data_IF_353131745816
#
_entry.id   IF_353131745816
#
_cell.length_a   1.000
_cell.length_b   1.000
_cell.length_c   1.000
_cell.angle_alpha   90.00
_cell.angle_beta   90.00
_cell.angle_gamma   90.00
#
_symmetry.space_group_name_H-M   'P 1'
#
loop_
_entity.id
_entity.type
_entity.pdbx_description
1 polymer ?
#
# COMPACT_ATOMS: atom_id res chain seq x y z
N UNK A 1 -12.89 0.05 -2.91
CA UNK A 1 -11.60 -0.03 -3.70
C UNK A 1 -10.96 1.43 -2.52
N UNK A 2 -9.82 0.63 -2.35
CA UNK A 2 -8.99 1.95 -1.02
C UNK A 2 -7.62 2.68 -1.91
N UNK A 3 -7.19 3.55 -1.51
CA UNK A 3 -5.91 4.32 -1.79
C UNK A 3 -5.02 3.77 -0.96
N UNK A 4 -5.21 3.49 0.40
CA UNK A 4 -4.26 2.83 1.29
C UNK A 4 -3.79 1.41 0.69
N UNK A 5 -4.96 0.09 -0.10
CA UNK A 5 -4.46 -0.55 -1.03
C UNK A 5 -3.57 -0.23 -2.03
N UNK A 6 -3.62 0.73 -2.69
CA UNK A 6 -2.91 0.75 -3.94
C UNK A 6 -1.59 1.00 -2.69
N UNK A 7 -1.70 2.12 -1.63
CA UNK A 7 -0.06 2.26 -1.13
C UNK A 7 0.57 1.33 -0.92
N UNK A 8 -0.03 0.54 -0.15
CA UNK A 8 0.47 -0.67 0.45
C UNK A 8 1.09 -1.64 -1.13
N UNK A 9 1.01 -1.53 -1.49
CA UNK A 9 1.55 -2.52 -2.58
C UNK A 9 2.52 -1.94 -3.58
N UNK A 10 2.19 -0.48 -3.37
CA UNK A 10 3.37 0.54 -4.40
C UNK A 10 4.61 0.03 -3.15
N UNK A 11 4.26 1.03 -2.47
CA UNK A 11 5.50 0.94 -1.06
C UNK A 11 6.09 -0.61 -0.39
N UNK A 12 5.55 -1.51 -0.92
CA UNK A 12 5.76 -2.28 -0.55
C UNK A 12 7.19 -3.27 -2.01
N UNK A 13 6.58 -2.74 -2.98
CA UNK A 13 7.31 -2.88 -4.49
C UNK A 13 8.55 -1.79 -4.25
N UNK A 14 8.64 -1.16 -4.27
CA UNK A 14 9.97 0.10 -4.12
C UNK A 14 10.51 -0.31 -3.04
N UNK A 15 9.65 -0.85 -1.36
CA UNK A 15 10.62 -1.31 -0.76
C UNK A 15 11.78 -2.73 -1.44
N UNK A 16 11.16 -3.47 -1.98
CA UNK A 16 12.09 -5.08 -2.66
C UNK A 16 12.89 -4.58 -3.76
N UNK A 17 12.41 -3.43 -4.72
CA UNK A 17 13.17 -3.40 -5.84
C UNK A 17 14.57 -3.03 -5.63
N UNK A 18 15.95 -3.84 -6.30
CA UNK A 18 16.85 -3.99 -6.38
C UNK A 18 17.41 -4.22 -4.70
N UNK A 19 17.08 -4.76 -3.79
CA UNK A 19 17.31 -5.16 -2.76
C UNK A 19 17.47 -7.07 -2.28
N UNK A 20 16.91 -7.61 -3.77
CA UNK A 20 16.25 -9.40 -3.50
C UNK A 20 17.53 -9.65 -4.81
N UNK A 21 17.49 -10.73 -4.84
CA UNK A 21 18.34 -11.71 -5.99
C UNK A 21 17.31 -11.81 -7.24
N UNK A 22 15.97 -11.10 -6.91
CA UNK A 22 14.96 -10.79 -8.39
C UNK A 22 15.58 -9.57 -8.99
N UNK A 23 16.33 -8.50 -8.11
CA UNK A 23 16.61 -7.33 -9.05
C UNK A 23 15.63 -6.72 -8.62
N UNK A 24 15.50 -5.92 -10.04
CA UNK A 24 14.40 -4.31 -10.05
C UNK A 24 12.85 -5.01 -10.57
N UNK A 25 12.86 -6.77 -10.54
CA UNK A 25 11.73 -7.50 -11.28
C UNK A 25 11.00 -7.46 -10.47
N UNK A 26 10.39 -6.99 -9.58
CA UNK A 26 9.09 -6.96 -8.82
C UNK A 26 7.91 -6.47 -9.33
N UNK A 27 7.02 -7.24 -9.20
CA UNK A 27 6.04 -6.64 -10.02
C UNK A 27 4.34 -6.30 -9.46
N UNK A 28 3.94 -5.50 -9.66
CA UNK A 28 2.83 -4.50 -8.79
C UNK A 28 1.32 -5.45 -9.74
N UNK A 29 0.77 -6.07 -8.86
CA UNK A 29 -0.80 -6.27 -8.62
C UNK A 29 -0.77 -7.46 -10.11
N UNK A 30 0.17 -8.41 -10.53
CA UNK A 30 0.34 -9.24 -10.96
C UNK A 30 0.27 -10.75 -9.79
N UNK A 31 -1.37 -11.47 -10.65
CA UNK A 31 -2.02 -12.36 -9.56
C UNK A 31 -2.08 -13.95 -10.50
N UNK A 32 -1.38 -14.74 -10.28
CA UNK A 32 -1.16 -16.16 -10.32
C UNK A 32 -0.12 -16.15 -11.51
N UNK A 33 1.17 -15.00 -10.83
CA UNK A 33 2.52 -15.00 -11.14
C UNK A 33 2.88 -16.49 -10.67
N UNK A 34 2.43 -17.50 -9.47
CA UNK A 34 2.68 -18.62 -9.08
C UNK A 34 1.07 -19.11 -9.27
N UNK A 35 0.86 -20.27 -10.28
CA UNK A 35 -0.39 -20.48 -10.60
C UNK A 35 0.10 -22.20 -10.33
N UNK A 36 -1.38 -22.71 -9.90
CA UNK A 36 -1.66 -24.49 -9.84
C UNK A 36 -2.71 -25.06 -10.23
N UNK A 37 -2.52 -25.66 -11.48
CA UNK A 37 -4.07 -26.14 -11.87
C UNK A 37 -4.65 -26.89 -11.29
N UNK A 38 -5.66 -27.25 -11.52
CA UNK A 38 -6.23 -28.35 -11.10
C UNK A 38 -6.71 -29.67 -11.31
N UNK A 39 -4.54 -30.06 -11.73
CA UNK A 39 -4.69 -31.19 -11.83
C UNK A 39 -3.16 -31.60 -11.10
N UNK A 40 -2.74 -30.34 -10.25
CA UNK A 40 -2.22 -29.74 -9.54
C UNK A 40 -0.48 -29.43 -9.78
N UNK A 41 -0.54 -29.31 -11.21
CA UNK A 41 0.34 -28.59 -12.13
C UNK A 41 1.22 -27.12 -11.61
N UNK A 42 1.97 -26.65 -11.21
CA UNK A 42 2.83 -25.38 -10.69
C UNK A 42 3.11 -25.11 -12.50
N UNK A 43 2.80 -23.75 -12.23
CA UNK A 43 3.44 -22.90 -13.49
C UNK A 43 3.62 -21.49 -12.93
N UNK A 44 4.87 -20.85 -13.43
CA UNK A 44 4.94 -19.27 -13.09
C UNK A 44 5.12 -18.96 -14.75
N UNK A 45 4.86 -17.50 -14.03
CA UNK A 45 4.71 -16.46 -15.93
C UNK A 45 6.22 -15.56 -15.41
N UNK A 46 6.28 -15.30 -16.52
CA UNK A 46 7.69 -14.82 -16.26
C UNK A 46 9.43 -15.28 -17.52
N UNK A 47 9.58 -14.54 -17.55
CA UNK A 47 11.29 -15.73 -18.43
C UNK A 47 12.04 -15.30 -17.37
N UNK A 48 12.23 -13.97 -16.39
CA UNK A 48 12.74 -13.80 -15.35
C UNK A 48 12.77 -14.04 -14.20
N UNK A 49 13.29 -14.16 -13.03
CA UNK A 49 13.44 -13.99 -11.87
C UNK A 49 12.81 -12.60 -11.29
N UNK A 50 11.19 -12.79 -10.24
CA UNK A 50 10.67 -12.20 -10.03
C UNK A 50 9.82 -12.36 -8.69
N UNK A 51 9.73 -11.33 -8.26
CA UNK A 51 8.86 -11.42 -6.87
C UNK A 51 7.38 -10.59 -7.13
N UNK A 52 5.94 -11.29 -7.34
CA UNK A 52 5.09 -10.65 -7.41
C UNK A 52 4.14 -10.36 -6.23
N UNK A 53 3.67 -8.71 -5.89
CA UNK A 53 3.10 -7.93 -4.79
C UNK A 53 1.79 -7.54 -5.13
N UNK A 54 0.71 -9.08 -4.41
CA UNK A 54 -0.51 -8.19 -4.75
C UNK A 54 -1.77 -8.03 -3.30
N UNK A 55 -2.71 -7.42 -3.60
CA UNK A 55 -3.21 -7.70 -2.29
C UNK A 55 -4.70 -8.74 -2.44
N UNK A 56 -4.96 -9.61 -1.95
CA UNK A 56 -6.24 -10.15 -1.65
C UNK A 56 -7.29 -10.28 -0.78
N UNK A 57 -7.81 -10.68 -0.44
CA UNK A 57 -9.09 -10.96 1.06
C UNK A 57 -9.18 -9.40 1.36
N UNK A 58 -9.82 -8.76 0.79
CA UNK A 58 -10.22 -7.27 1.47
C UNK A 58 -11.37 -7.93 2.38
N UNK A 59 -11.47 -7.46 3.62
CA UNK A 59 -13.04 -7.19 4.41
C UNK A 59 -12.81 -6.07 4.65
N UNK A 60 -13.90 -5.62 4.65
CA UNK A 60 -14.59 -3.72 4.84
C UNK A 60 -14.91 -3.79 6.27
N UNK A 61 -14.42 -2.65 7.34
CA UNK A 61 -15.92 -2.28 8.39
C UNK A 61 -15.43 -2.18 9.44
N UNK A 62 -15.79 -1.89 10.75
CA UNK A 62 -15.85 -1.50 12.04
C UNK A 62 -17.46 -1.97 12.74
N UNK A 63 -18.38 -2.77 11.71
CA UNK A 63 -19.65 -3.11 11.83
C UNK A 63 -20.61 -1.34 11.92
N UNK A 64 -19.92 -0.45 11.58
CA UNK A 64 -20.90 0.90 11.57
C UNK A 64 -21.36 1.30 10.02
N UNK A 65 -22.75 1.24 10.32
CA UNK A 65 -23.64 1.42 9.00
C UNK A 65 -22.77 2.42 8.01
N UNK A 66 -22.51 2.22 6.88
CA UNK A 66 -22.39 3.93 5.93
C UNK A 66 -20.53 4.25 6.16
N UNK A 67 -19.77 3.51 7.04
CA UNK A 67 -18.28 4.14 6.93
C UNK A 67 -17.71 2.81 5.66
N UNK A 68 -17.46 3.70 4.36
CA UNK A 68 -17.02 3.15 3.17
C UNK A 68 -15.69 3.46 2.83
N UNK A 69 -15.00 4.28 3.84
CA UNK A 69 -13.83 4.70 3.92
C UNK A 69 -12.95 4.01 4.70
N UNK A 70 -13.48 3.28 5.36
CA UNK A 70 -12.94 2.34 6.48
C UNK A 70 -12.24 1.43 5.71
N UNK A 71 -10.94 0.67 6.01
CA UNK A 71 -10.15 -0.19 5.56
C UNK A 71 -10.16 -1.42 7.17
N UNK A 72 -10.48 -2.32 6.67
CA UNK A 72 -10.93 -3.65 7.18
C UNK A 72 -9.36 -4.55 7.21
N UNK A 73 -9.05 -5.77 7.72
CA UNK A 73 -8.69 -6.71 7.77
C UNK A 73 -7.77 -7.18 5.89
N UNK A 74 -6.81 -6.37 5.73
CA UNK A 74 -6.45 -7.16 4.35
C UNK A 74 -5.26 -8.12 4.11
N UNK A 75 -5.34 -8.70 2.98
CA UNK A 75 -3.97 -9.17 2.69
C UNK A 75 -2.87 -8.98 1.82
N UNK A 76 -2.19 -8.79 1.71
CA UNK A 76 -0.62 -8.58 1.30
C UNK A 76 0.17 -9.56 0.59
N UNK A 77 -0.20 -10.47 -0.38
CA UNK A 77 0.99 -11.48 -1.21
C UNK A 77 1.82 -10.71 -1.65
N UNK A 78 2.80 -11.63 -1.49
CA UNK A 78 4.30 -12.01 -1.90
C UNK A 78 4.56 -13.47 -2.32
N UNK A 79 4.68 -13.33 -3.90
CA UNK A 79 4.93 -14.80 -4.72
C UNK A 79 6.27 -14.28 -4.88
N UNK A 80 7.31 -15.41 -5.25
CA UNK A 80 8.18 -15.72 -6.08
C UNK A 80 8.61 -16.97 -6.20
N UNK A 81 9.48 -17.34 -7.65
CA UNK A 81 9.18 -18.71 -7.52
C UNK A 81 10.80 -19.02 -8.76
N UNK A 82 11.19 -20.09 -9.16
CA UNK A 82 12.51 -20.02 -9.73
C UNK A 82 11.96 -20.99 -11.09
N UNK A 83 12.18 -21.09 -12.07
CA UNK A 83 12.29 -22.04 -13.26
C UNK A 83 13.63 -22.63 -13.73
N UNK A 84 13.49 -23.48 -14.45
CA UNK A 84 14.96 -23.84 -15.48
C UNK A 84 15.14 -22.62 -16.23
N UNK A 85 14.17 -22.18 -16.90
CA UNK A 85 14.26 -21.02 -17.72
C UNK A 85 15.15 -19.59 -16.94
N UNK A 86 14.94 -19.38 -16.05
CA UNK A 86 15.11 -18.47 -14.84
C UNK A 86 16.99 -18.38 -14.84
N UNK A 87 17.71 -19.20 -14.95
CA UNK A 87 18.99 -19.98 -14.90
C UNK A 87 19.91 -18.74 -15.47
N UNK A 88 20.83 -18.33 -14.84
CA UNK A 88 22.03 -17.51 -15.74
C UNK A 88 23.13 -18.50 -16.12
N UNK A 89 23.67 -18.43 -17.48
CA UNK A 89 24.83 -18.95 -17.55
C UNK A 89 25.92 -18.32 -16.94
N UNK A 90 26.70 -18.91 -16.59
CA UNK A 90 28.36 -18.57 -15.81
C UNK A 90 29.34 -19.56 -16.01
N UNK A 91 30.26 -18.60 -15.94
CA UNK A 91 31.72 -19.71 -15.99
C UNK A 91 31.91 -20.83 -14.71
N UNK A 92 32.10 -21.89 -14.85
CA UNK A 92 32.20 -22.71 -13.64
C UNK A 92 33.49 -22.26 -12.64
N UNK A 93 33.20 -22.18 -11.30
CA UNK A 93 34.16 -21.76 -10.66
C UNK A 93 34.94 -22.61 -9.78
N UNK A 94 34.99 -23.81 -9.77
CA UNK A 94 35.69 -25.34 -9.87
C UNK A 94 36.13 -25.48 -10.87
N UNK A 95 35.62 -25.06 -12.23
CA UNK A 95 36.35 -26.17 -13.45
C UNK A 95 36.32 -24.78 -14.50
N UNK A 96 37.09 -24.32 -14.71
CA UNK A 96 37.80 -22.63 -15.62
C UNK A 96 37.51 -23.71 -16.89
N UNK A 97 36.90 -22.24 -17.92
CA UNK A 97 36.26 -23.12 -19.40
C UNK A 97 35.09 -23.75 -19.79
N UNK A 98 34.23 -24.68 -18.50
CA UNK A 98 32.86 -25.02 -18.32
C UNK A 98 31.97 -23.96 -18.08
N UNK A 99 30.70 -24.03 -18.46
CA UNK A 99 29.57 -22.86 -18.29
C UNK A 99 28.68 -24.03 -17.83
N UNK A 100 28.26 -23.37 -16.59
CA UNK A 100 27.11 -24.17 -15.49
C UNK A 100 25.70 -22.91 -16.01
N UNK A 101 24.76 -23.44 -15.67
CA UNK A 101 23.61 -22.96 -15.53
C UNK A 101 22.99 -22.78 -13.65
N UNK A 102 23.33 -21.74 -13.54
CA UNK A 102 23.13 -21.42 -12.38
C UNK A 102 22.24 -20.55 -11.56
N UNK A 103 21.59 -20.67 -10.30
CA UNK A 103 20.25 -20.28 -10.04
C UNK A 103 21.00 -19.06 -8.51
N UNK A 104 21.64 -19.23 -8.07
CA UNK A 104 22.91 -18.92 -7.43
C UNK A 104 24.02 -18.31 -7.81
N UNK A 105 24.69 -18.07 -7.70
CA UNK A 105 26.04 -17.48 -8.36
C UNK A 105 27.22 -18.47 -7.94
N UNK A 106 27.86 -19.39 -8.56
CA UNK A 106 28.74 -20.43 -8.49
C UNK A 106 27.83 -21.97 -8.39
N UNK A 107 26.48 -22.12 -8.33
CA UNK A 107 25.93 -22.95 -7.82
C UNK A 107 24.70 -23.20 -8.64
N UNK A 108 25.44 -25.10 -9.69
CA UNK A 108 24.39 -25.34 -10.64
C UNK A 108 22.66 -25.93 -10.33
N UNK A 109 21.84 -25.47 -11.77
CA UNK A 109 20.40 -25.42 -11.18
C UNK A 109 20.03 -26.51 -10.77
N UNK A 110 19.44 -27.08 -9.32
CA UNK A 110 19.18 -28.01 -9.24
C UNK A 110 18.11 -28.50 -7.98
N UNK A 111 17.58 -29.56 -7.26
CA UNK A 111 16.21 -28.92 -6.62
C UNK A 111 16.61 -28.54 -5.58
N UNK A 112 17.80 -28.84 -4.98
CA UNK A 112 18.27 -28.48 -4.01
C UNK A 112 18.59 -26.91 -3.68
N UNK A 113 19.19 -26.26 -4.65
CA UNK A 113 19.54 -25.10 -5.29
C UNK A 113 18.52 -24.00 -5.37
N UNK A 114 17.37 -24.83 -6.19
CA UNK A 114 16.05 -24.13 -6.10
C UNK A 114 15.60 -23.24 -4.57
N UNK A 115 15.29 -24.22 -3.70
CA UNK A 115 14.88 -24.17 -2.56
C UNK A 115 15.67 -23.51 -1.78
N UNK A 116 17.24 -23.38 -1.76
CA UNK A 116 18.68 -22.41 -1.25
C UNK A 116 17.83 -21.11 -1.75
N UNK A 117 17.74 -20.77 -3.31
CA UNK A 117 17.42 -19.85 -4.03
C UNK A 117 15.74 -19.08 -3.34
N UNK A 118 15.05 -20.15 -2.62
CA UNK A 118 13.48 -19.53 -2.53
C UNK A 118 13.73 -19.23 -1.13
N UNK A 119 14.54 -19.78 0.06
CA UNK A 119 14.94 -19.34 1.37
C UNK A 119 15.63 -18.10 1.35
N UNK A 120 16.46 -17.86 0.45
CA UNK A 120 17.57 -16.74 0.68
C UNK A 120 16.47 -15.63 0.26
N UNK A 121 15.63 -15.65 -1.29
CA UNK A 121 14.75 -15.05 -1.61
C UNK A 121 13.65 -14.49 -0.40
N UNK A 122 13.18 -15.24 -0.21
CA UNK A 122 12.24 -14.94 1.52
C UNK A 122 12.80 -14.45 2.48
N UNK A 123 14.10 -14.53 2.90
CA UNK A 123 14.94 -13.86 3.68
C UNK A 123 15.38 -12.35 3.61
N UNK A 124 15.61 -12.37 2.37
CA UNK A 124 15.80 -11.15 1.29
C UNK A 124 14.71 -9.91 0.93
N UNK A 125 13.25 -10.68 1.17
CA UNK A 125 12.05 -9.89 1.22
C UNK A 125 11.78 -9.25 2.71
N UNK A 126 11.89 -10.36 4.16
CA UNK A 126 11.37 -9.95 5.21
C UNK A 126 12.78 -9.04 5.40
N UNK A 127 14.17 -9.20 5.25
CA UNK A 127 15.33 -8.04 5.35
C UNK A 127 15.20 -6.89 4.65
N UNK A 128 14.52 -6.83 3.99
CA UNK A 128 14.59 -5.33 2.66
C UNK A 128 13.15 -4.59 3.90
N UNK A 129 11.97 -5.16 3.78
CA UNK A 129 10.52 -4.79 4.69
C UNK A 129 10.99 -4.14 5.95
N UNK A 130 11.82 -4.98 6.67
CA UNK A 130 12.37 -4.34 8.07
C UNK A 130 13.82 -3.49 8.02
N UNK A 131 14.01 -2.99 6.84
CA UNK A 131 15.78 -2.82 7.11
C UNK A 131 15.16 -0.95 7.45
N UNK A 132 16.03 -0.55 8.67
CA UNK A 132 15.85 0.83 9.10
C UNK A 132 15.96 2.23 8.32
N UNK A 133 17.16 1.67 7.42
CA UNK A 133 17.47 2.56 6.18
C UNK A 133 16.56 2.59 4.31
N UNK A 134 15.82 1.85 4.52
CA UNK A 134 14.86 1.68 3.51
C UNK A 134 13.72 2.27 3.58
N UNK A 135 13.16 3.77 3.38
CA UNK A 135 12.14 4.64 3.46
C UNK A 135 11.00 4.11 3.13
N UNK A 136 10.81 3.35 1.57
CA UNK A 136 9.66 2.38 1.63
C UNK A 136 9.36 1.53 2.32
N UNK A 137 10.18 0.95 3.31
CA UNK A 137 9.47 -0.49 3.92
C UNK A 137 9.04 0.23 5.02
N UNK A 138 9.61 1.23 5.63
CA UNK A 138 9.05 2.32 6.47
C UNK A 138 7.60 2.70 6.36
N UNK A 139 7.56 3.16 4.77
CA UNK A 139 6.26 3.97 5.02
C UNK A 139 5.41 2.29 4.71
N UNK A 140 5.48 1.12 4.32
CA UNK A 140 5.11 -0.24 4.25
C UNK A 140 4.54 -0.42 5.40
N UNK A 141 5.62 -0.55 6.29
CA UNK A 141 5.28 -0.95 8.06
C UNK A 141 4.21 -0.01 8.48
N UNK A 142 4.54 1.57 8.20
CA UNK A 142 3.72 2.69 9.12
C UNK A 142 2.08 2.39 8.42
N UNK A 143 1.78 1.94 6.99
CA UNK A 143 0.28 1.84 6.64
C UNK A 143 -0.36 1.34 7.20
N UNK A 144 0.06 0.11 8.36
CA UNK A 144 -0.86 -1.39 9.22
C UNK A 144 -1.00 -0.62 10.23
N UNK A 145 -2.20 -0.16 10.55
CA UNK A 145 -2.73 0.42 12.09
C UNK A 145 -2.33 -0.96 12.93
N UNK A 146 -2.36 -2.40 12.41
CA UNK A 146 -2.51 -3.04 13.86
C UNK A 146 -1.34 -3.83 13.64
N UNK A 147 -1.11 -5.07 14.39
CA UNK A 147 0.11 -6.26 14.10
C UNK A 147 -0.37 -7.13 12.79
N UNK A 148 0.89 -7.31 12.53
CA UNK A 148 0.74 -8.12 10.99
C UNK A 148 0.92 -9.31 11.62
N UNK A 149 0.03 -10.65 10.91
CA UNK A 149 0.07 -11.68 10.94
C UNK A 149 1.06 -12.42 9.64
N UNK A 150 2.00 -12.97 9.60
CA UNK A 150 3.23 -13.52 8.77
C UNK A 150 3.02 -15.20 8.61
N UNK A 151 2.39 -15.35 7.58
CA UNK A 151 2.26 -16.43 6.77
C UNK A 151 3.06 -17.08 5.94
N UNK A 152 3.61 -18.01 5.98
CA UNK A 152 4.57 -18.36 5.06
C UNK A 152 3.72 -19.73 4.32
N UNK A 153 3.59 -20.14 2.76
CA UNK A 153 3.30 -21.22 1.88
C UNK A 153 4.37 -21.31 1.39
N UNK A 154 4.53 -22.96 0.67
CA UNK A 154 5.32 -23.15 -0.25
C UNK A 154 4.27 -24.21 -1.16
N UNK A 155 4.53 -23.77 -2.97
CA UNK A 155 3.82 -24.49 -3.40
C UNK A 155 5.27 -25.49 -4.23
N UNK A 156 4.60 -26.67 -4.50
CA UNK A 156 5.45 -27.18 -5.30
C UNK A 156 4.70 -28.60 -5.99
N UNK A 157 5.36 -29.00 -7.23
CA UNK A 157 4.68 -29.61 -8.16
C UNK A 157 5.09 -31.03 -7.97
N UNK A 158 4.22 -31.89 -7.46
CA UNK A 158 4.45 -33.37 -6.95
C UNK A 158 4.45 -34.37 -8.45
N UNK A 159 4.89 -33.91 -9.62
CA UNK A 159 4.92 -34.85 -10.97
C UNK A 159 6.20 -34.48 -11.88
N UNK A 160 6.71 -33.09 -11.14
CA UNK A 160 8.53 -33.60 -11.68
C UNK A 160 8.95 -32.68 -12.15
N UNK A 161 8.28 -31.50 -12.61
CA UNK A 161 8.57 -29.90 -13.24
C UNK A 161 9.12 -29.00 -12.14
N UNK A 162 10.48 -28.37 -12.80
CA UNK A 162 11.68 -27.95 -11.59
C UNK A 162 11.03 -27.01 -11.66
N UNK A 163 9.93 -26.40 -10.99
CA UNK A 163 8.97 -25.66 -10.63
C UNK A 163 9.15 -25.35 -9.07
N UNK A 164 9.62 -24.08 -8.57
CA UNK A 164 9.52 -24.59 -7.12
C UNK A 164 9.00 -22.90 -6.66
N UNK A 165 8.45 -22.36 -5.94
CA UNK A 165 7.33 -21.54 -5.64
C UNK A 165 7.30 -20.91 -3.78
N UNK A 166 7.27 -19.93 -3.59
CA UNK A 166 7.51 -19.30 -2.08
C UNK A 166 6.17 -18.33 -1.66
N UNK A 167 5.30 -18.43 -1.08
CA UNK A 167 4.01 -17.23 -0.72
C UNK A 167 4.39 -17.14 0.99
N UNK A 168 4.46 -15.13 0.52
CA UNK A 168 4.51 -14.97 1.94
C UNK A 168 3.53 -14.17 2.75
N UNK A 169 2.64 -14.00 2.76
CA UNK A 169 1.06 -13.36 3.15
C UNK A 169 1.35 -13.05 4.57
N UNK A 170 1.05 -11.38 4.41
CA UNK A 170 1.35 -10.49 5.61
C UNK A 170 -0.77 -10.47 5.62
N UNK A 171 -1.34 -10.42 7.34
CA UNK A 171 -2.53 -10.40 7.07
C UNK A 171 -2.46 -9.13 8.49
N UNK A 172 -3.43 -8.25 8.21
CA UNK A 172 -3.32 -7.04 9.19
C UNK A 172 -4.44 -5.83 8.24
N UNK A 173 -4.88 -4.73 9.65
CA UNK A 173 -5.84 -4.17 9.31
C UNK A 173 -4.57 -2.86 8.51
N UNK A 174 -5.10 -2.27 7.32
CA UNK A 174 -4.52 -1.10 7.14
C UNK A 174 -5.04 0.53 7.80
N UNK A 175 -4.30 1.73 8.16
CA UNK A 175 -4.62 2.71 7.90
C UNK A 175 -6.24 2.91 7.62
N UNK A 176 -7.13 3.92 7.71
CA UNK A 176 -8.15 4.48 6.64
C UNK A 176 -7.42 5.08 5.56
N UNK A 177 -8.45 5.31 4.63
CA UNK A 177 -7.91 5.88 3.21
C UNK A 177 -8.65 7.32 3.55
N UNK A 178 -7.64 8.60 3.38
CA UNK A 178 -7.66 9.71 3.18
C UNK A 178 -8.62 10.06 2.40
N UNK A 179 -9.66 11.03 2.75
CA UNK A 179 -10.57 11.69 1.83
C UNK A 179 -10.18 12.85 1.95
N UNK A 180 -9.87 13.83 2.19
CA UNK A 180 -9.08 14.89 1.78
C UNK A 180 -7.67 15.23 1.79
N UNK A 181 -6.63 16.08 1.19
CA UNK A 181 -5.06 16.01 1.20
C UNK A 181 -4.86 16.29 2.31
N UNK A 182 -6.08 17.63 3.19
CA UNK A 182 -5.81 18.10 4.53
C UNK A 182 -5.69 17.22 5.38
N UNK A 183 -6.14 15.92 5.13
CA UNK A 183 -6.59 14.94 6.32
C UNK A 183 -5.49 14.34 6.34
N UNK A 184 -3.88 14.13 5.28
CA UNK A 184 -2.70 14.04 4.94
C UNK A 184 -1.12 14.70 5.59
N UNK A 185 -1.62 14.15 6.79
CA UNK A 185 -0.22 14.83 7.45
C UNK A 185 0.94 14.91 6.79
N UNK A 186 2.05 16.08 6.67
CA UNK A 186 3.45 15.39 5.48
C UNK A 186 4.09 14.35 6.40
N UNK A 187 3.96 14.00 7.36
CA UNK A 187 4.50 12.53 7.74
C UNK A 187 3.89 11.57 8.00
N UNK A 188 2.69 11.46 7.81
CA UNK A 188 2.28 10.52 7.41
C UNK A 188 2.72 9.27 6.41
N UNK A 189 2.14 8.18 6.60
CA UNK A 189 3.31 7.03 5.62
C UNK A 189 2.12 7.43 4.56
N UNK A 190 1.05 7.67 4.19
CA UNK A 190 0.53 7.81 2.82
C UNK A 190 0.94 9.45 2.20
N UNK A 191 1.49 10.28 2.85
CA UNK A 191 2.26 11.95 2.17
C UNK A 191 3.33 11.14 2.07
N UNK A 192 3.99 10.20 2.81
CA UNK A 192 5.19 9.68 2.42
C UNK A 192 4.94 9.03 1.16
N UNK A 193 4.76 8.66 0.82
CA UNK A 193 4.85 7.45 -0.42
C UNK A 193 4.35 8.28 -1.46
N UNK A 194 3.56 9.21 -1.47
CA UNK A 194 3.25 10.27 -2.67
C UNK A 194 4.89 10.64 -3.05
N UNK A 195 5.37 11.05 -1.98
CA UNK A 195 6.72 11.87 -2.49
C UNK A 195 7.59 10.63 -2.46
N UNK A 196 7.29 9.62 -2.29
CA UNK A 196 8.40 8.39 -3.05
C UNK A 196 8.01 8.29 -4.42
N UNK A 197 6.79 8.38 -4.72
CA UNK A 197 6.36 8.49 -5.80
C UNK A 197 6.89 9.66 -6.76
N UNK A 198 6.75 10.85 -6.37
CA UNK A 198 7.08 12.07 -7.45
C UNK A 198 8.50 11.93 -7.34
N UNK A 199 9.50 11.40 -6.67
CA UNK A 199 10.72 11.35 -6.66
C UNK A 199 11.42 10.09 -7.68
N UNK A 200 10.07 9.18 -8.16
CA UNK A 200 10.25 8.20 -9.08
C UNK A 200 10.18 7.74 -10.69
N UNK A 201 10.01 7.08 -11.03
CA UNK A 201 9.55 6.89 -12.68
C UNK A 201 8.77 7.96 -12.92
N UNK A 202 8.23 7.91 -14.22
CA UNK A 202 7.43 8.80 -14.83
C UNK A 202 5.93 8.15 -14.95
N UNK A 203 6.03 6.46 -14.47
CA UNK A 203 4.88 6.08 -14.00
C UNK A 203 4.81 6.42 -12.71
N UNK A 204 5.57 6.31 -12.02
CA UNK A 204 5.02 6.35 -10.56
C UNK A 204 4.44 7.79 -10.11
N UNK A 205 5.36 9.18 -10.77
CA UNK A 205 4.47 10.30 -10.82
C UNK A 205 3.44 10.34 -11.43
N UNK A 206 2.97 9.69 -12.65
CA UNK A 206 1.43 9.51 -12.85
C UNK A 206 0.44 9.09 -11.68
N UNK A 207 0.99 7.83 -11.03
CA UNK A 207 0.05 7.26 -10.15
C UNK A 207 0.00 8.36 -8.96
N UNK A 208 0.85 8.72 -9.11
CA UNK A 208 1.18 10.12 -7.47
C UNK A 208 -0.55 11.14 -7.70
N UNK A 209 0.07 11.33 -8.85
CA UNK A 209 -1.10 12.54 -9.64
C UNK A 209 -2.60 11.75 -9.41
N UNK A 210 -2.83 10.70 -10.00
CA UNK A 210 -4.24 9.72 -10.21
C UNK A 210 -4.76 9.77 -8.68
N UNK A 211 -3.46 9.30 -7.55
CA UNK A 211 -3.89 9.08 -6.17
C UNK A 211 -4.25 10.57 -5.51
N UNK A 212 -4.02 11.63 -5.90
CA UNK A 212 -4.48 13.12 -5.48
C UNK A 212 -5.33 13.21 -6.16
N UNK A 213 -5.88 13.05 -7.00
CA UNK A 213 -6.97 13.50 -7.71
C UNK A 213 -8.44 12.75 -6.97
N UNK A 214 -8.55 11.92 -7.09
CA UNK A 214 -9.17 11.11 -6.05
C UNK A 214 -9.18 11.54 -4.15
N UNK A 215 -8.63 12.60 -4.33
CA UNK A 215 -8.68 13.62 -2.58
C UNK A 215 -9.34 15.09 -2.95
N UNK A 216 -9.85 15.19 -2.02
CA UNK A 216 -10.50 16.95 -1.98
C UNK A 216 -9.70 17.55 -1.63
N UNK A 217 -9.86 18.55 -2.57
CA UNK A 217 -9.06 19.53 -2.68
C UNK A 217 -9.45 20.95 -1.02
N UNK A 218 -11.02 21.35 -1.30
CA UNK A 218 -11.07 21.87 -0.47
C UNK A 218 -12.68 21.18 0.48
N UNK A 219 -13.11 20.94 1.21
CA UNK A 219 -14.34 19.98 1.58
C UNK A 219 -14.95 21.12 3.21
N UNK A 220 -15.82 21.72 3.23
CA UNK A 220 -16.74 21.81 4.37
C UNK A 220 -16.02 21.03 5.17
N UNK A 221 -16.27 21.10 6.96
CA UNK A 221 -15.83 20.16 8.17
C UNK A 221 -17.35 19.25 8.22
N UNK A 222 -18.53 19.77 7.73
CA UNK A 222 -19.64 18.75 7.67
C UNK A 222 -19.55 17.78 6.42
N UNK A 223 -19.26 18.21 5.58
CA UNK A 223 -19.19 17.18 4.36
C UNK A 223 -18.36 16.13 4.65
N UNK A 224 -16.76 16.57 5.17
CA UNK A 224 -15.95 15.87 5.58
C UNK A 224 -16.99 14.44 6.48
N UNK A 225 -17.08 15.16 7.84
CA UNK A 225 -17.75 14.48 8.51
C UNK A 225 -19.04 13.27 8.10
N UNK A 226 -19.44 14.09 7.30
CA UNK A 226 -20.72 12.89 6.65
C UNK A 226 -19.98 11.68 5.89
N UNK A 227 -19.05 12.03 5.26
CA UNK A 227 -18.41 11.04 4.07
C UNK A 227 -17.59 10.02 5.17
N UNK A 228 -17.14 10.49 6.22
CA UNK A 228 -16.18 9.99 7.12
C UNK A 228 -16.93 9.05 7.63
N UNK A 229 -18.03 9.63 8.16
CA UNK A 229 -19.01 8.44 9.15
C UNK A 229 -20.11 7.92 8.35
N UNK A 230 -20.13 7.78 7.14
CA UNK A 230 -20.89 7.37 6.18
C UNK A 230 -23.10 7.93 6.44
N UNK A 231 -22.82 8.76 7.01
CA UNK A 231 -23.98 9.50 7.46
C UNK A 231 -25.26 10.45 6.84
N UNK A 232 -26.30 10.26 6.42
CA UNK A 232 -27.22 10.84 5.79
C UNK A 232 -27.14 12.58 6.70
N UNK A 233 -27.78 13.39 5.79
CA UNK A 233 -27.48 14.71 6.42
C UNK A 233 -28.83 15.01 7.32
N UNK A 234 -29.14 14.29 7.65
CA UNK A 234 -30.50 14.05 8.49
C UNK A 234 -29.63 13.44 9.75
N UNK A 235 -28.94 12.68 9.37
CA UNK A 235 -28.64 12.07 11.04
C UNK A 235 -27.20 12.95 11.65
N UNK A 236 -26.63 13.37 10.63
CA UNK A 236 -25.26 14.59 10.93
C UNK A 236 -25.93 15.47 11.83
N UNK A 237 -27.37 16.14 11.89
CA UNK A 237 -28.05 17.22 11.84
C UNK A 237 -28.34 16.78 13.35
N UNK A 238 -28.81 15.48 13.15
CA UNK A 238 -29.19 15.01 15.04
C UNK A 238 -28.40 14.54 15.78
N UNK A 239 -27.09 14.85 15.66
CA UNK A 239 -25.79 14.74 16.37
C UNK A 239 -25.08 15.91 16.33
N UNK A 240 -25.54 17.23 15.78
CA UNK A 240 -25.00 18.30 15.78
C UNK A 240 -23.45 18.54 15.04
N UNK A 241 -23.11 17.53 13.97
CA UNK A 241 -22.39 17.74 13.13
C UNK A 241 -22.63 17.99 11.85
N UNK A 242 -23.84 18.18 11.53
CA UNK A 242 -24.41 18.80 10.40
C UNK A 242 -23.98 20.60 10.17
N UNK A 243 -24.43 21.09 8.92
CA UNK A 243 -24.53 22.62 9.00
C UNK A 243 -25.51 23.27 9.49
N UNK A 244 -25.21 24.26 10.48
CA UNK A 244 -25.82 25.37 11.96
C UNK A 244 -27.23 25.29 10.71
N UNK A 245 -28.03 24.68 11.52
CA UNK A 245 -29.63 25.04 11.67
C UNK A 245 -29.99 25.70 10.57
N UNK A 246 -29.87 27.11 11.32
CA UNK A 246 -30.22 28.23 10.19
C UNK A 246 -29.49 28.57 8.47
N UNK A 247 -28.73 28.00 8.35
CA UNK A 247 -28.03 27.83 7.00
C UNK A 247 -28.41 26.99 6.33
N UNK A 248 -29.95 26.41 5.96
CA UNK A 248 -30.46 26.16 5.09
C UNK A 248 -30.46 26.27 3.68
N UNK A 249 -30.27 27.50 3.10
CA UNK A 249 -29.64 28.12 1.86
C UNK A 249 -28.05 28.09 1.10
N UNK A 250 -27.30 27.31 2.18
CA UNK A 250 -25.88 28.03 1.56
C UNK A 250 -25.39 29.65 1.92
N UNK A 251 -26.22 29.96 3.01
CA UNK A 251 -25.73 31.53 2.45
C UNK A 251 -24.94 32.12 3.84
N UNK A 252 -23.68 31.59 4.22
CA UNK A 252 -23.66 32.75 5.04
C UNK A 252 -23.69 34.11 5.01
N UNK A 253 -24.53 34.29 6.05
CA UNK A 253 -25.17 35.33 6.53
C UNK A 253 -24.21 36.72 6.32
N UNK A 254 -24.71 37.72 6.02
CA UNK A 254 -23.64 39.19 6.14
C UNK A 254 -23.56 38.87 7.54
N UNK A 255 -22.01 39.23 7.78
CA UNK A 255 -21.64 39.31 9.21
C UNK A 255 -22.34 41.21 9.43
N UNK A 256 -23.64 40.52 10.57
CA UNK A 256 -24.22 42.03 11.28
C UNK A 256 -23.47 42.47 12.54
N UNK A 257 -23.08 41.53 13.23
CA UNK A 257 -22.26 42.22 14.73
C UNK A 257 -20.81 41.19 14.70
N UNK A 258 -20.09 41.73 15.19
CA UNK A 258 -18.80 40.67 16.25
C UNK A 258 -18.98 41.59 17.69
N UNK A 259 -18.67 40.26 18.63
CA UNK A 259 -18.27 41.03 19.74
C UNK A 259 -17.16 40.06 19.94
N UNK A 260 -16.32 41.16 20.44
CA UNK A 260 -14.87 40.78 21.14
C UNK A 260 -14.71 41.06 22.86
N UNK A 261 -14.22 40.10 23.17
CA UNK A 261 -13.73 39.66 24.72
C UNK A 261 -12.86 40.23 24.73
N UNK A 262 -11.95 41.24 25.08
CA UNK A 262 -10.10 41.72 25.06
C UNK A 262 -10.31 41.94 26.87
N UNK A 263 -9.36 40.57 27.20
CA UNK A 263 -9.24 40.42 29.20
C UNK A 263 -8.32 41.70 29.34
N UNK A 264 -9.24 42.12 30.21
CA UNK A 264 -8.52 43.25 31.17
C UNK A 264 -9.29 44.57 30.60
N UNK A 265 -10.06 45.06 29.67
CA UNK A 265 -11.41 45.70 29.15
C UNK A 265 -12.52 45.24 29.23
N UNK A 266 -13.00 45.72 30.98
CA UNK A 266 -14.44 45.37 30.56
C UNK A 266 -15.63 46.19 29.25
N UNK A 267 -15.20 46.71 28.50
CA UNK A 267 -15.83 46.80 27.39
C UNK A 267 -16.29 46.01 26.00
N UNK A 268 -17.67 45.54 25.78
CA UNK A 268 -17.88 45.24 24.86
C UNK A 268 -17.81 45.88 23.33
N UNK A 269 -16.95 45.51 22.64
CA UNK A 269 -16.86 46.91 21.24
C UNK A 269 -18.03 46.18 20.42
N UNK A 270 -19.10 46.67 19.83
CA UNK A 270 -19.63 46.15 18.92
C UNK A 270 -19.10 46.95 18.01
N UNK A 271 -18.43 45.96 16.37
CA UNK A 271 -18.25 46.50 15.20
C UNK A 271 -18.84 46.05 14.48
N UNK A 272 -19.66 47.43 13.53
CA UNK A 272 -20.10 47.12 12.24
C UNK A 272 -20.00 47.04 10.86
N UNK A 273 -20.09 46.39 9.89
CA UNK A 273 -19.47 45.95 8.97
C UNK A 273 -18.98 46.77 8.41
N UNK A 274 -17.85 47.07 7.67
CA UNK A 274 -16.99 48.15 6.66
C UNK A 274 -18.01 47.42 5.33
N UNK A 275 -18.65 48.25 5.22
CA UNK A 275 -18.87 48.38 3.26
C UNK A 275 -17.67 48.22 2.42
N UNK A 276 -17.13 47.17 2.13
CA UNK A 276 -16.01 47.12 0.94
C UNK A 276 -16.58 46.42 -0.62
#
# INVERSE_FOLDING_TARGET
MSLCRIAIRRACVLALKGRTLAGDNVLDSEIGAVDTDPAGNLSVSGEGRFIAVYTDQAQGGSGMPGALYENGELLVRIEFGITERMVVEEEDPDNPGEMIRSVVSGIPFTSAAAETYLDLVGRQVISALSHPENEAADVFRGLFQSDVRIDRRRESDDKGQAVAAQQIALTGTLLPDPISLDDVPVEAPFARLLALLDAGTGDDQRIAALMRDELKAETEPWELAQERLGRTMRELLGVGLGPIAGDVDRATPEMTEAVFDIPGHGETVLVEPSSV
#
